data_IF_623994790522
#
_entry.id   IF_623994790522
#
_cell.length_a   1.000
_cell.length_b   1.000
_cell.length_c   1.000
_cell.angle_alpha   90.00
_cell.angle_beta   90.00
_cell.angle_gamma   90.00
#
_symmetry.space_group_name_H-M   'P 1'
#
loop_
_entity.id
_entity.type
_entity.pdbx_description
1 polymer ?
#
# COMPACT_ATOMS: atom_id res chain seq x y z
N UNK A 1 -16.63 -19.50 19.57
CA UNK A 1 -17.98 -19.00 17.92
C UNK A 1 -17.88 -17.43 18.23
N UNK A 2 -18.41 -17.18 19.15
CA UNK A 2 -18.24 -15.31 19.21
C UNK A 2 -16.86 -14.43 19.01
N UNK A 3 -16.05 -14.87 19.85
CA UNK A 3 -14.92 -14.19 19.73
C UNK A 3 -14.25 -14.35 18.24
N UNK A 4 -14.16 -15.45 17.45
CA UNK A 4 -13.76 -15.26 16.09
C UNK A 4 -14.89 -14.93 15.34
N UNK A 5 -15.97 -14.99 15.24
CA UNK A 5 -16.73 -13.46 14.37
C UNK A 5 -16.38 -12.74 14.58
N UNK A 6 -16.32 -11.95 15.58
CA UNK A 6 -15.62 -10.16 16.13
C UNK A 6 -14.53 -10.21 15.25
N UNK A 7 -13.49 -11.26 15.53
CA UNK A 7 -12.35 -11.20 15.31
C UNK A 7 -12.34 -11.02 13.85
N UNK A 8 -13.00 -11.68 13.17
CA UNK A 8 -12.94 -12.03 11.28
C UNK A 8 -13.70 -10.70 11.16
N UNK A 9 -14.66 -10.26 11.28
CA UNK A 9 -15.75 -8.95 11.27
C UNK A 9 -14.52 -7.88 11.26
N UNK A 10 -13.67 -7.95 11.89
CA UNK A 10 -12.45 -6.96 12.09
C UNK A 10 -11.88 -6.73 10.92
N UNK A 11 -11.14 -8.23 10.55
CA UNK A 11 -10.18 -8.68 9.66
C UNK A 11 -10.65 -7.98 8.24
N UNK A 12 -12.10 -8.30 7.95
CA UNK A 12 -12.67 -8.27 6.95
C UNK A 12 -13.22 -6.13 6.26
N UNK A 13 -13.58 -5.69 7.52
CA UNK A 13 -13.62 -4.32 7.48
C UNK A 13 -12.67 -3.66 6.80
N UNK A 14 -11.44 -3.76 7.34
CA UNK A 14 -9.62 -3.18 7.51
C UNK A 14 -9.32 -3.76 5.91
N UNK A 15 -10.10 -5.27 5.62
CA UNK A 15 -9.93 -5.63 4.03
C UNK A 15 -10.47 -4.87 3.00
N UNK A 16 -11.45 -4.48 3.55
CA UNK A 16 -12.35 -3.78 2.21
C UNK A 16 -12.10 -2.37 2.56
N UNK A 17 -11.82 -1.55 3.91
CA UNK A 17 -11.19 0.06 3.97
C UNK A 17 -10.08 -0.42 2.78
N UNK A 18 -9.31 -1.63 3.08
CA UNK A 18 -7.85 -1.06 2.48
C UNK A 18 -8.58 -1.04 0.17
N UNK A 19 -8.95 -2.46 0.54
CA UNK A 19 -9.52 -2.34 -1.51
C UNK A 19 -10.38 -0.67 -2.04
N UNK A 20 -10.99 -0.37 -1.20
CA UNK A 20 -11.49 0.92 -1.57
C UNK A 20 -10.50 1.78 -1.73
N UNK A 21 -9.50 2.19 -0.74
CA UNK A 21 -8.79 2.89 -0.55
C UNK A 21 -7.67 2.41 -2.30
N UNK A 22 -7.41 1.29 -1.95
CA UNK A 22 -6.08 1.12 -3.01
C UNK A 22 -6.92 1.48 -4.63
N UNK A 23 -8.57 1.28 -5.01
CA UNK A 23 -9.01 1.56 -5.34
C UNK A 23 -9.49 2.97 -6.31
N UNK A 24 -9.58 3.64 -4.82
CA UNK A 24 -9.66 5.33 -4.58
C UNK A 24 -8.22 5.58 -5.17
N UNK A 25 -7.12 5.26 -5.00
CA UNK A 25 -5.66 5.08 -5.29
C UNK A 25 -5.43 5.47 -6.53
N UNK A 26 -5.65 4.08 -7.46
CA UNK A 26 -5.57 3.89 -8.80
C UNK A 26 -6.38 5.21 -9.70
N UNK A 27 -7.90 5.18 -8.99
CA UNK A 27 -8.57 6.45 -10.05
C UNK A 27 -7.90 8.02 -9.97
N UNK A 28 -7.55 7.83 -9.08
CA UNK A 28 -6.93 9.26 -9.17
C UNK A 28 -5.58 9.48 -9.24
N UNK A 29 -4.71 8.38 -9.44
CA UNK A 29 -3.72 8.57 -10.60
C UNK A 29 -3.66 8.70 -12.17
N UNK A 30 -5.20 7.63 -12.37
CA UNK A 30 -5.39 8.08 -13.75
C UNK A 30 -5.73 9.34 -14.27
N UNK A 31 -6.29 10.05 -13.03
CA UNK A 31 -6.97 11.35 -13.18
C UNK A 31 -5.97 12.55 -13.60
N UNK A 32 -4.99 12.18 -12.08
CA UNK A 32 -3.89 13.09 -13.02
C UNK A 32 -3.07 13.19 -13.89
N UNK A 33 -2.88 12.02 -14.80
CA UNK A 33 -2.00 11.48 -15.80
C UNK A 33 -3.32 12.16 -17.18
N UNK A 34 -4.61 12.20 -16.50
CA UNK A 34 -5.07 12.72 -17.69
C UNK A 34 -5.68 14.43 -17.67
N UNK A 35 -5.18 14.92 -16.18
CA UNK A 35 -5.25 16.28 -16.48
C UNK A 35 -4.10 16.91 -16.88
N UNK A 36 -2.78 15.93 -16.56
CA UNK A 36 -1.60 16.34 -17.27
C UNK A 36 -1.51 16.22 -18.93
N UNK A 37 -1.97 14.66 -19.23
CA UNK A 37 -1.93 15.14 -20.78
C UNK A 37 -2.83 16.01 -21.38
N UNK A 38 -3.89 16.84 -20.84
CA UNK A 38 -4.31 17.99 -21.57
C UNK A 38 -3.80 19.48 -21.56
N UNK A 39 -2.45 19.04 -21.18
CA UNK A 39 -1.54 20.24 -21.26
C UNK A 39 -1.12 20.81 -22.44
N UNK A 40 -1.28 22.03 -23.05
CA UNK A 40 -0.30 22.22 -23.88
C UNK A 40 0.73 22.01 -24.36
N UNK A 41 1.26 20.94 -25.15
CA UNK A 41 2.90 20.70 -25.47
C UNK A 41 2.99 19.84 -24.42
N UNK A 42 2.21 19.00 -23.93
CA UNK A 42 2.15 17.85 -22.71
C UNK A 42 3.00 16.57 -23.72
N UNK A 43 4.09 16.03 -22.82
CA UNK A 43 4.29 15.24 -23.59
C UNK A 43 3.58 13.54 -23.55
N UNK A 44 4.01 13.15 -24.95
CA UNK A 44 2.73 12.06 -25.52
C UNK A 44 3.27 10.63 -23.91
N UNK A 45 4.14 10.71 -23.40
CA UNK A 45 4.17 9.68 -22.04
C UNK A 45 2.95 10.16 -21.10
N UNK A 46 2.57 11.07 -21.18
CA UNK A 46 0.90 11.30 -20.03
C UNK A 46 0.30 10.83 -20.39
N UNK A 47 -0.73 10.33 -21.95
CA UNK A 47 -1.51 9.55 -22.27
C UNK A 47 -1.40 8.67 -22.87
N UNK A 48 0.10 7.71 -22.22
CA UNK A 48 0.41 6.61 -21.99
C UNK A 48 0.12 5.91 -20.60
N UNK A 49 0.92 6.88 -19.59
CA UNK A 49 0.63 6.45 -17.94
C UNK A 49 -1.12 6.49 -17.77
N UNK A 50 -1.83 6.96 -17.95
CA UNK A 50 -2.99 7.34 -17.20
C UNK A 50 -3.77 6.09 -17.76
N UNK A 51 -3.41 5.14 -18.64
CA UNK A 51 -3.72 3.65 -18.50
C UNK A 51 -2.49 2.65 -18.13
N UNK A 52 -1.42 2.97 -17.31
CA UNK A 52 -1.05 1.67 -16.76
C UNK A 52 -1.64 1.57 -15.38
N UNK A 53 -2.59 2.12 -14.77
CA UNK A 53 -3.30 1.63 -13.48
C UNK A 53 -4.31 0.04 -14.41
N UNK A 54 -4.46 0.58 -15.53
CA UNK A 54 -5.36 -0.54 -16.08
C UNK A 54 -4.77 -1.41 -16.32
N UNK A 55 -3.85 -1.21 -16.80
CA UNK A 55 -2.36 -2.53 -17.49
C UNK A 55 -2.04 -3.53 -16.14
N UNK A 56 -2.01 -2.67 -15.00
CA UNK A 56 -1.08 -3.32 -13.85
C UNK A 56 -2.64 -4.47 -13.43
N UNK A 57 -3.83 -3.96 -13.43
CA UNK A 57 -4.87 -4.84 -13.18
C UNK A 57 -5.07 -5.98 -14.24
N UNK A 58 -4.87 -5.97 -15.24
CA UNK A 58 -5.30 -6.71 -16.46
C UNK A 58 -4.43 -7.47 -17.13
N UNK A 59 -3.23 -7.14 -16.52
CA UNK A 59 -1.99 -7.82 -17.60
C UNK A 59 -1.08 -8.25 -15.99
N UNK A 60 -1.40 -9.90 -15.48
CA UNK A 60 -0.77 -10.76 -14.92
C UNK A 60 0.41 -10.67 -14.78
N UNK A 61 1.47 -10.46 -15.23
CA UNK A 61 2.53 -10.45 -15.01
C UNK A 61 3.17 -9.23 -14.87
N UNK A 62 2.53 -7.88 -15.51
CA UNK A 62 2.73 -6.43 -15.31
C UNK A 62 2.46 -6.42 -13.96
N UNK A 63 1.50 -6.49 -13.14
CA UNK A 63 1.20 -6.71 -11.85
C UNK A 63 1.65 -7.34 -10.76
N UNK A 64 2.43 -8.79 -11.20
CA UNK A 64 3.46 -9.46 -10.47
C UNK A 64 4.49 -8.61 -10.58
N UNK A 65 4.95 -8.03 -11.73
CA UNK A 65 6.23 -7.32 -11.60
C UNK A 65 6.18 -5.93 -10.47
N UNK A 66 5.20 -5.25 -11.00
CA UNK A 66 4.97 -4.32 -10.07
C UNK A 66 4.57 -4.25 -8.17
N UNK A 67 4.25 -5.67 -8.26
CA UNK A 67 4.34 -6.05 -7.02
C UNK A 67 5.57 -5.90 -6.29
N UNK A 68 6.24 -7.00 -6.71
CA UNK A 68 7.72 -7.29 -6.55
C UNK A 68 8.17 -6.27 -6.58
N UNK A 69 8.37 -5.04 -7.23
CA UNK A 69 9.11 -3.68 -7.24
C UNK A 69 8.81 -3.05 -5.79
N UNK A 70 7.44 -2.93 -5.51
CA UNK A 70 7.02 -2.30 -4.66
C UNK A 70 7.68 -3.14 -3.26
N UNK A 71 7.82 -4.42 -3.56
CA UNK A 71 8.05 -5.18 -2.21
C UNK A 71 9.81 -4.40 -1.61
N UNK A 72 10.34 -4.84 -2.73
CA UNK A 72 11.99 -4.12 -3.09
C UNK A 72 11.66 -2.91 -2.72
N UNK A 73 10.86 -1.64 -3.18
CA UNK A 73 11.27 -0.30 -2.85
C UNK A 73 10.60 -0.02 -1.42
N UNK A 74 9.68 -0.54 -1.06
CA UNK A 74 9.06 -0.42 0.44
C UNK A 74 9.50 -1.43 1.81
N UNK A 75 10.69 -2.16 1.44
CA UNK A 75 10.76 -3.96 2.24
C UNK A 75 12.00 -3.00 3.08
N UNK A 76 13.15 -2.12 2.41
CA UNK A 76 14.38 -1.34 3.60
C UNK A 76 13.00 -0.43 4.61
N UNK A 77 12.21 0.22 4.59
CA UNK A 77 11.34 1.24 4.66
C UNK A 77 10.84 0.37 6.33
N UNK A 78 9.64 -0.73 5.85
CA UNK A 78 8.96 -1.44 6.71
C UNK A 78 9.87 -2.12 7.38
N UNK A 79 11.28 -2.90 7.48
CA UNK A 79 11.99 -3.26 8.44
C UNK A 79 12.24 -2.35 9.21
N UNK A 80 13.04 -1.24 8.87
CA UNK A 80 12.97 0.03 9.23
C UNK A 80 11.70 0.66 10.75
N UNK A 81 10.96 0.56 10.03
CA UNK A 81 9.83 0.82 11.32
C UNK A 81 9.49 -0.93 12.17
N UNK A 82 9.99 -1.74 11.58
CA UNK A 82 9.78 -3.03 12.65
C UNK A 82 11.10 -2.89 13.88
N UNK A 83 11.94 -2.63 13.18
CA UNK A 83 12.63 -2.67 14.08
C UNK A 83 12.77 -1.40 15.17
N UNK A 84 12.35 -0.43 14.69
CA UNK A 84 11.98 0.78 15.70
C UNK A 84 11.25 0.47 16.82
N UNK A 85 10.18 -0.31 16.10
CA UNK A 85 8.89 -0.50 16.97
C UNK A 85 9.57 -2.25 18.01
N UNK A 86 10.49 -2.73 17.37
CA UNK A 86 10.66 -3.88 18.58
C UNK A 86 11.63 -3.11 19.19
N UNK A 87 12.33 -2.44 19.12
CA UNK A 87 13.71 -1.49 19.91
C UNK A 87 12.42 -1.00 21.46
N UNK A 88 11.61 -0.15 21.14
CA UNK A 88 10.77 0.79 22.11
C UNK A 88 10.08 -0.71 22.21
N UNK A 89 9.33 -1.90 21.99
CA UNK A 89 9.31 -2.79 22.49
C UNK A 89 9.99 -3.29 23.83
N UNK A 90 11.02 -3.88 23.51
CA UNK A 90 12.22 -4.14 24.17
C UNK A 90 11.94 -3.01 25.84
N UNK A 91 12.11 -1.63 25.54
CA UNK A 91 11.88 -0.93 26.54
C UNK A 91 11.08 -1.48 27.59
N UNK A 92 9.67 -1.83 27.11
CA UNK A 92 8.26 -2.38 28.40
C UNK A 92 9.33 -3.53 28.90
N UNK A 93 9.49 -4.25 28.35
CA UNK A 93 10.63 -5.62 29.31
C UNK A 93 11.37 -5.24 29.86
N UNK A 94 12.60 -4.26 29.56
CA UNK A 94 13.73 -3.26 30.36
C UNK A 94 12.89 -2.80 31.68
N UNK A 95 12.06 -2.14 31.42
CA UNK A 95 10.94 -1.24 32.59
C UNK A 95 10.18 -2.06 33.35
N UNK A 96 9.99 -3.28 33.40
CA UNK A 96 8.91 -4.48 33.87
C UNK A 96 10.31 -5.42 34.84
N UNK A 97 11.60 -5.36 33.94
CA UNK A 97 12.39 -5.83 34.84
C UNK A 97 12.98 -5.27 35.96
N UNK A 98 13.36 -3.55 35.77
CA UNK A 98 13.78 -3.15 36.64
C UNK A 98 12.86 -2.52 37.67
N UNK A 99 11.66 -2.55 37.39
CA UNK A 99 10.53 -1.55 38.75
C UNK A 99 9.67 -2.64 38.68
N UNK A 100 10.11 -4.42 38.47
CA UNK A 100 9.08 -5.12 39.15
C UNK A 100 9.84 -5.60 40.47
#
# INVERSE_FOLDING_TARGET
MAMIGHVLNRILMVLVGYLVAVLAGLIAVVVIYAMLSSLPNAPGYFGLMEFTPVAVLVVPPLGMFVYFLTIILTGMQTLVFALIAEFFSLRSFWLHMVFG
#
